data_IF_630042492916
#
_entry.id   IF_630042492916
#
_cell.length_a   1.000
_cell.length_b   1.000
_cell.length_c   1.000
_cell.angle_alpha   90.00
_cell.angle_beta   90.00
_cell.angle_gamma   90.00
#
_symmetry.space_group_name_H-M   'P 1'
#
loop_
_entity.id
_entity.type
_entity.pdbx_description
1 polymer ?
#
# COMPACT_ATOMS: atom_id res chain seq x y z
N UNK A 1 1.16 12.32 64.96
CA UNK A 1 0.70 11.00 63.84
C UNK A 1 0.05 12.32 62.54
N UNK A 2 1.54 12.14 61.36
CA UNK A 2 1.72 13.24 60.14
C UNK A 2 0.86 12.27 59.58
N UNK A 3 -0.13 13.30 58.63
CA UNK A 3 -1.12 12.75 57.52
C UNK A 3 -0.71 14.01 56.50
N UNK A 4 0.16 13.84 55.84
CA UNK A 4 1.34 14.22 54.39
C UNK A 4 0.15 14.63 53.61
N UNK A 5 -0.56 15.88 53.51
CA UNK A 5 -0.37 16.09 51.83
C UNK A 5 -0.03 15.35 50.70
N UNK A 6 -1.26 14.97 50.16
CA UNK A 6 -1.03 14.09 48.96
C UNK A 6 -1.85 14.88 47.84
N UNK A 7 -2.03 16.01 48.07
CA UNK A 7 -3.30 17.00 46.70
C UNK A 7 -1.98 17.73 45.85
N UNK A 8 -0.62 17.33 45.39
CA UNK A 8 -0.07 18.28 44.48
C UNK A 8 0.77 17.19 43.59
N UNK A 9 -0.26 16.40 43.31
CA UNK A 9 0.04 15.27 41.58
C UNK A 9 -0.22 16.62 40.62
N UNK A 10 0.14 17.46 39.98
CA UNK A 10 0.83 17.45 38.62
C UNK A 10 -0.34 17.97 37.46
N UNK A 11 -0.90 19.07 37.79
CA UNK A 11 -1.49 20.27 36.50
C UNK A 11 -0.62 20.57 35.54
N UNK A 12 0.46 19.84 34.80
CA UNK A 12 0.84 19.81 33.68
C UNK A 12 -0.07 19.38 32.71
N UNK A 13 -0.91 20.55 32.40
CA UNK A 13 -1.84 20.53 31.16
C UNK A 13 -1.53 19.37 29.90
N UNK A 14 -2.30 18.35 30.03
CA UNK A 14 -1.77 17.54 28.79
C UNK A 14 -1.61 18.10 27.29
N UNK A 15 -0.47 17.86 26.38
CA UNK A 15 -0.08 18.82 25.38
C UNK A 15 -0.61 18.14 24.37
N UNK A 16 -1.83 18.41 23.22
CA UNK A 16 -1.91 17.43 22.63
C UNK A 16 -1.05 17.41 21.70
N UNK A 17 -0.61 15.57 21.20
CA UNK A 17 0.09 15.40 20.71
C UNK A 17 -0.64 15.23 19.39
N UNK A 18 -0.65 16.10 17.62
CA UNK A 18 -0.88 15.44 16.60
C UNK A 18 -0.75 14.25 15.97
N UNK A 19 -1.73 13.20 15.18
CA UNK A 19 -1.26 11.79 14.56
C UNK A 19 -0.37 12.21 13.54
N UNK A 20 0.41 13.51 12.75
CA UNK A 20 1.05 14.06 11.93
C UNK A 20 2.37 13.54 12.64
N UNK A 21 2.66 12.76 11.82
CA UNK A 21 4.21 12.32 11.60
C UNK A 21 5.54 13.74 10.98
N UNK A 22 6.19 13.75 11.63
CA UNK A 22 7.29 14.76 10.58
C UNK A 22 7.52 14.07 8.99
N UNK A 23 7.60 14.98 8.60
CA UNK A 23 8.56 14.88 7.43
C UNK A 23 9.59 13.47 7.42
N UNK A 24 9.49 12.64 6.32
CA UNK A 24 10.78 11.56 6.89
C UNK A 24 10.19 10.95 7.80
N UNK A 25 9.89 10.95 8.91
CA UNK A 25 9.82 9.90 10.06
C UNK A 25 9.22 8.56 9.83
N UNK A 26 9.59 7.84 10.60
CA UNK A 26 9.30 6.12 10.51
C UNK A 26 10.29 5.48 10.03
N UNK A 27 11.70 5.46 10.00
CA UNK A 27 12.57 5.04 9.43
C UNK A 27 12.80 4.69 8.16
N UNK A 28 12.45 5.35 6.98
CA UNK A 28 12.21 5.07 5.64
C UNK A 28 13.28 3.95 5.24
N UNK A 29 13.23 3.29 4.40
CA UNK A 29 14.67 2.26 3.97
C UNK A 29 14.09 1.69 3.25
N UNK A 30 15.18 1.03 1.95
CA UNK A 30 14.94 0.04 1.23
C UNK A 30 15.32 -1.42 1.74
N UNK A 31 15.28 -2.84 1.76
CA UNK A 31 15.58 -4.09 1.94
C UNK A 31 15.78 -4.75 0.51
N UNK A 32 17.29 -4.44 -0.04
CA UNK A 32 17.93 -4.94 -0.86
C UNK A 32 18.32 -6.35 -0.63
N UNK A 33 17.68 -7.26 -1.75
CA UNK A 33 18.17 -8.86 -1.95
C UNK A 33 18.67 -9.21 -3.42
N UNK A 34 19.59 -9.46 -3.69
CA UNK A 34 19.99 -10.13 -4.77
C UNK A 34 21.10 -10.83 -4.05
N UNK A 35 23.05 -11.00 -4.58
CA UNK A 35 23.39 -11.94 -4.08
C UNK A 35 23.58 -11.76 -2.83
N UNK A 36 23.50 -10.66 -1.62
CA UNK A 36 23.40 -10.37 -0.72
C UNK A 36 22.26 -9.44 -0.04
N UNK A 37 21.68 -9.60 0.94
CA UNK A 37 20.38 -9.21 1.77
C UNK A 37 21.08 -7.81 2.65
N UNK A 38 21.09 -6.66 2.65
CA UNK A 38 21.26 -5.39 2.78
C UNK A 38 19.83 -4.32 3.23
N UNK A 39 19.86 -3.49 4.41
CA UNK A 39 19.26 -2.30 4.22
C UNK A 39 19.98 -1.10 3.69
N UNK A 40 19.07 -0.53 2.80
CA UNK A 40 19.25 1.11 2.61
C UNK A 40 18.73 2.20 2.89
N UNK A 41 19.02 3.44 3.86
CA UNK A 41 18.18 4.18 4.62
C UNK A 41 17.85 5.29 3.44
N UNK A 42 17.04 5.84 3.66
CA UNK A 42 16.21 6.91 2.54
C UNK A 42 16.20 8.37 3.24
N UNK A 43 17.32 8.78 3.88
CA UNK A 43 17.66 10.24 5.01
C UNK A 43 17.54 11.14 4.03
N UNK A 44 16.95 11.21 3.03
CA UNK A 44 17.36 12.37 2.10
C UNK A 44 16.05 12.55 0.98
N UNK A 45 16.27 13.27 0.28
CA UNK A 45 15.50 13.99 -0.78
C UNK A 45 15.40 12.70 -2.10
N UNK A 46 16.10 12.33 -2.36
CA UNK A 46 16.69 11.97 -3.64
C UNK A 46 17.80 10.93 -3.38
N UNK A 47 17.27 9.80 -4.07
CA UNK A 47 18.61 8.78 -4.27
C UNK A 47 18.33 8.19 -5.51
N UNK A 48 19.73 7.72 -5.86
CA UNK A 48 19.74 6.85 -7.47
C UNK A 48 20.16 5.74 -7.48
N UNK A 49 19.56 4.93 -8.35
CA UNK A 49 20.35 3.61 -8.14
C UNK A 49 20.61 2.90 -9.49
N UNK A 50 21.22 2.46 -9.38
CA UNK A 50 22.30 1.63 -10.75
C UNK A 50 23.62 1.38 -10.57
N UNK A 51 24.42 0.90 -12.18
CA UNK A 51 25.62 0.34 -11.98
C UNK A 51 26.58 1.54 -12.21
N UNK A 52 26.22 3.18 -12.07
CA UNK A 52 27.59 4.18 -12.17
C UNK A 52 27.88 4.24 -10.46
N UNK A 53 29.31 4.28 -10.61
CA UNK A 53 29.54 4.90 -9.68
C UNK A 53 29.45 6.07 -8.93
N UNK A 54 28.46 7.00 -9.49
CA UNK A 54 27.78 8.32 -9.01
C UNK A 54 26.47 7.77 -8.63
N UNK A 55 25.80 6.45 -8.65
CA UNK A 55 24.87 6.02 -7.83
C UNK A 55 25.05 6.07 -6.64
N UNK A 56 23.61 6.61 -6.17
CA UNK A 56 23.96 6.20 -4.38
C UNK A 56 23.54 4.67 -3.92
N UNK A 57 23.01 3.57 -4.55
CA UNK A 57 23.05 2.34 -4.16
C UNK A 57 23.42 1.75 -5.70
N UNK A 58 24.13 1.30 -5.21
CA UNK A 58 25.68 0.96 -6.39
C UNK A 58 24.24 -0.44 -6.50
N UNK A 59 24.34 -1.11 -7.91
CA UNK A 59 23.34 -2.72 -8.20
C UNK A 59 24.19 -2.97 -9.16
N UNK A 60 25.00 -4.02 -9.53
CA UNK A 60 25.46 -4.65 -10.82
C UNK A 60 24.16 -5.08 -11.83
N UNK A 61 24.60 -5.06 -13.02
CA UNK A 61 23.90 -5.72 -14.19
C UNK A 61 22.52 -4.75 -14.71
N UNK A 62 22.55 -3.47 -13.68
CA UNK A 62 21.71 -2.45 -14.23
C UNK A 62 22.22 -1.52 -15.31
N UNK A 63 21.58 -0.23 -15.67
CA UNK A 63 21.72 0.70 -16.17
C UNK A 63 22.21 1.89 -15.23
N UNK A 64 23.56 2.73 -15.64
CA UNK A 64 24.26 3.67 -14.90
C UNK A 64 23.36 4.29 -13.88
N UNK A 65 22.37 4.94 -14.05
CA UNK A 65 20.92 5.55 -13.91
C UNK A 65 20.04 4.38 -14.10
N UNK A 66 19.35 3.75 -13.44
CA UNK A 66 18.14 2.89 -14.01
C UNK A 66 16.91 3.30 -13.17
N UNK A 67 17.05 3.98 -12.06
CA UNK A 67 16.15 4.44 -11.40
C UNK A 67 16.49 5.69 -10.23
N UNK A 68 15.43 6.40 -9.90
CA UNK A 68 15.44 7.36 -9.09
C UNK A 68 14.29 7.12 -8.04
N UNK A 69 14.83 7.25 -6.43
CA UNK A 69 13.35 7.84 -5.50
C UNK A 69 13.61 9.03 -5.16
N UNK A 70 12.52 9.67 -4.85
CA UNK A 70 12.38 11.03 -4.42
C UNK A 70 11.21 11.25 -3.36
N UNK A 71 11.64 11.78 -2.73
CA UNK A 71 10.72 12.14 -1.56
C UNK A 71 10.03 13.21 -1.73
N UNK A 72 8.74 13.56 -2.03
CA UNK A 72 8.25 14.92 -1.82
C UNK A 72 7.47 15.83 -0.71
N UNK A 73 6.99 16.82 -1.33
CA UNK A 73 6.55 17.73 -0.29
C UNK A 73 4.97 17.15 0.52
N UNK A 74 4.63 16.00 -0.09
CA UNK A 74 3.41 15.30 0.95
C UNK A 74 3.77 14.56 1.94
N UNK A 75 5.32 14.48 1.57
CA UNK A 75 5.87 13.30 2.73
C UNK A 75 5.85 11.77 2.25
N UNK A 76 5.70 11.86 0.42
CA UNK A 76 5.68 10.52 0.02
C UNK A 76 6.71 10.35 -0.75
N UNK A 77 7.06 8.66 -0.91
CA UNK A 77 8.44 8.31 -1.83
C UNK A 77 7.97 7.43 -3.06
N UNK A 78 8.24 8.45 -3.99
CA UNK A 78 8.11 8.26 -5.88
C UNK A 78 9.55 7.39 -6.25
N UNK A 79 9.10 6.52 -6.59
CA UNK A 79 10.05 5.27 -7.65
C UNK A 79 9.62 6.31 -8.77
N UNK A 80 10.91 6.53 -9.80
CA UNK A 80 10.78 6.80 -10.97
C UNK A 80 11.95 6.34 -11.64
N UNK A 81 11.30 5.40 -12.79
CA UNK A 81 12.31 4.25 -13.38
C UNK A 81 12.28 4.57 -14.81
N UNK A 82 13.55 4.91 -15.00
CA UNK A 82 14.19 5.14 -16.33
C UNK A 82 14.82 4.11 -17.57
N UNK A 83 14.41 2.46 -16.64
CA UNK A 83 14.69 1.46 -17.71
C UNK A 83 13.38 0.62 -17.15
N UNK A 84 13.49 -0.97 -17.69
CA UNK A 84 12.63 -1.47 -17.56
C UNK A 84 12.52 -2.18 -16.27
N UNK A 85 11.53 -2.02 -15.22
CA UNK A 85 11.70 -2.06 -13.78
C UNK A 85 10.26 -3.03 -13.54
N UNK A 86 9.79 -4.09 -12.95
CA UNK A 86 9.10 -4.85 -12.55
C UNK A 86 8.25 -4.56 -10.91
N UNK A 87 7.45 -3.95 -11.10
CA UNK A 87 6.62 -3.50 -9.76
C UNK A 87 5.34 -4.23 -9.40
N UNK A 88 4.62 -4.95 -8.41
CA UNK A 88 3.88 -5.08 -7.59
C UNK A 88 2.57 -4.26 -7.68
N UNK A 89 2.81 -2.67 -7.76
CA UNK A 89 1.88 -1.88 -7.44
C UNK A 89 1.75 -0.86 -9.12
N UNK A 90 0.25 -0.89 -9.41
CA UNK A 90 -0.01 0.03 -10.70
C UNK A 90 0.61 1.07 -11.01
N UNK A 91 1.68 1.43 -11.69
CA UNK A 91 1.84 2.50 -11.70
C UNK A 91 1.21 3.45 -11.97
N UNK A 92 1.06 4.81 -11.53
CA UNK A 92 0.63 6.11 -11.59
C UNK A 92 0.82 6.74 -12.44
N UNK A 93 0.45 7.06 -13.57
CA UNK A 93 0.62 8.44 -14.63
C UNK A 93 0.95 9.69 -13.55
N UNK A 94 1.68 10.32 -12.95
CA UNK A 94 2.04 11.29 -12.98
C UNK A 94 3.40 11.41 -13.86
N UNK A 95 3.24 12.99 -14.37
CA UNK A 95 3.98 13.27 -15.77
C UNK A 95 5.38 13.58 -14.65
N UNK A 96 5.94 12.74 -14.71
CA UNK A 96 7.44 12.68 -13.96
C UNK A 96 7.51 13.63 -15.22
N UNK A 97 9.04 14.49 -14.87
CA UNK A 97 9.99 15.18 -15.47
C UNK A 97 10.69 14.31 -16.32
N UNK A 98 10.26 14.17 -17.74
CA UNK A 98 11.19 13.30 -18.88
C UNK A 98 10.22 12.27 -18.96
N UNK A 99 9.18 11.84 -18.77
CA UNK A 99 8.45 10.94 -19.25
C UNK A 99 8.56 9.52 -18.59
N UNK A 100 9.04 9.56 -17.95
CA UNK A 100 9.46 8.10 -16.64
C UNK A 100 8.02 7.91 -16.02
N UNK A 101 8.13 6.47 -15.80
CA UNK A 101 6.86 6.20 -14.93
C UNK A 101 7.02 6.29 -13.48
N UNK A 102 5.96 6.68 -12.78
CA UNK A 102 6.48 7.10 -11.50
C UNK A 102 5.29 5.94 -10.48
N UNK A 103 5.92 5.21 -9.37
CA UNK A 103 5.31 4.79 -8.36
C UNK A 103 4.94 5.41 -7.32
N UNK A 104 3.81 5.58 -6.40
CA UNK A 104 4.23 5.84 -5.20
C UNK A 104 4.22 4.59 -4.21
N UNK A 105 5.59 4.59 -3.64
CA UNK A 105 6.27 3.62 -2.45
C UNK A 105 5.32 3.41 -1.20
N UNK A 106 4.62 2.89 -0.83
CA UNK A 106 3.92 2.49 -0.07
C UNK A 106 4.61 1.03 1.26
N UNK A 107 4.67 1.03 2.16
CA UNK A 107 4.92 0.08 2.67
C UNK A 107 4.54 -1.34 2.08
N UNK A 108 5.89 -1.80 2.16
CA UNK A 108 5.88 -3.29 1.25
C UNK A 108 5.49 -3.27 0.48
N UNK A 109 5.41 -2.38 -0.59
CA UNK A 109 5.80 -1.83 -2.21
C UNK A 109 7.24 -2.83 -2.42
N UNK A 110 6.89 -3.12 -3.71
CA UNK A 110 8.04 -4.18 -3.91
C UNK A 110 8.06 -4.16 -5.66
N UNK A 111 9.96 -3.94 -6.21
CA UNK A 111 10.36 -3.45 -7.07
C UNK A 111 11.11 -4.78 -7.60
N UNK A 112 11.19 -5.23 -8.82
CA UNK A 112 13.02 -5.17 -9.40
C UNK A 112 13.53 -5.01 -10.21
N UNK A 113 14.69 -5.06 -10.43
CA UNK A 113 15.95 -4.27 -11.45
C UNK A 113 16.57 -5.11 -11.54
N UNK A 114 16.48 -6.41 -13.18
CA UNK A 114 17.33 -7.47 -13.15
C UNK A 114 17.26 -8.59 -12.44
N UNK A 115 18.28 -8.77 -11.86
CA UNK A 115 18.19 -9.90 -10.64
C UNK A 115 17.96 -9.34 -9.20
N UNK A 116 17.55 -8.20 -9.04
CA UNK A 116 17.91 -7.53 -7.57
C UNK A 116 16.21 -6.76 -7.41
N UNK A 117 15.97 -7.67 -5.92
CA UNK A 117 14.41 -7.02 -5.75
C UNK A 117 14.98 -6.33 -4.18
N UNK A 118 13.80 -4.95 -4.05
CA UNK A 118 13.73 -4.04 -3.47
C UNK A 118 12.51 -4.39 -2.78
N UNK A 119 12.53 -3.98 -1.00
CA UNK A 119 11.21 -3.91 -0.94
C UNK A 119 11.23 -2.45 0.10
N UNK A 120 10.48 -1.48 0.00
CA UNK A 120 10.34 -0.58 0.98
C UNK A 120 9.21 -0.43 2.12
N UNK A 121 10.52 -0.26 3.20
CA UNK A 121 10.11 -0.03 4.59
C UNK A 121 9.59 0.98 5.08
N UNK A 122 8.62 1.28 5.49
CA UNK A 122 8.64 2.62 6.67
C UNK A 122 7.65 2.06 7.72
N UNK A 123 8.79 2.44 9.05
CA UNK A 123 7.24 2.28 10.65
C UNK A 123 6.60 2.94 10.23
N UNK A 124 5.98 2.91 10.77
CA UNK A 124 4.03 3.42 10.93
C UNK A 124 3.95 3.48 12.59
N UNK A 125 4.58 4.56 13.17
CA UNK A 125 4.22 4.85 14.56
C UNK A 125 2.72 5.22 14.47
N UNK A 126 1.68 4.17 15.40
CA UNK A 126 0.49 4.54 15.35
C UNK A 126 0.53 4.85 17.34
N UNK A 127 1.35 5.94 17.34
CA UNK A 127 0.64 7.40 18.89
C UNK A 127 -0.93 7.08 18.71
N UNK A 128 -1.82 6.34 18.42
CA UNK A 128 -2.94 6.91 18.71
C UNK A 128 -2.94 6.38 20.06
N UNK A 129 -2.48 7.55 20.63
CA UNK A 129 -2.77 8.42 21.79
C UNK A 129 -4.03 8.61 22.11
N UNK A 130 -4.50 8.48 23.67
CA UNK A 130 -6.27 8.54 23.75
C UNK A 130 -7.16 9.17 22.77
N UNK A 131 -7.78 8.53 22.14
CA UNK A 131 -8.79 9.56 21.37
C UNK A 131 -9.68 10.17 22.25
N UNK A 132 -9.92 11.82 21.79
CA UNK A 132 -10.79 12.42 22.26
C UNK A 132 -12.44 12.35 22.31
N UNK A 133 -12.68 11.37 21.65
CA UNK A 133 -13.96 10.68 21.72
C UNK A 133 -14.05 9.94 23.55
N UNK A 134 -14.87 10.07 24.66
CA UNK A 134 -14.51 9.42 25.49
C UNK A 134 -15.94 8.25 24.85
N UNK A 135 -15.26 7.14 25.59
CA UNK A 135 -16.25 6.08 25.87
C UNK A 135 -16.90 6.56 27.20
N UNK A 136 -18.24 7.35 26.69
CA UNK A 136 -19.38 7.38 27.70
C UNK A 136 -19.92 6.14 27.07
N UNK A 137 -19.57 4.81 28.06
CA UNK A 137 -19.96 3.22 27.57
C UNK A 137 -18.71 2.77 28.00
N UNK A 138 -18.92 2.83 29.31
CA UNK A 138 -18.27 2.00 30.52
C UNK A 138 -19.31 0.85 30.99
N UNK A 139 -18.79 -0.04 31.43
CA UNK A 139 -19.46 -1.36 31.88
C UNK A 139 -20.96 -1.75 32.38
N UNK A 140 -21.52 0.20 32.89
CA UNK A 140 -22.34 0.16 33.43
C UNK A 140 -23.70 1.16 32.62
N UNK A 141 -23.14 1.56 31.33
CA UNK A 141 -24.00 2.44 30.39
C UNK A 141 -25.00 1.76 29.79
N UNK A 142 -26.34 1.83 29.57
CA UNK A 142 -26.65 1.12 28.73
C UNK A 142 -26.82 1.31 27.51
N UNK A 143 -26.38 0.82 26.73
CA UNK A 143 -26.46 1.32 25.20
C UNK A 143 -27.83 1.11 24.55
N UNK A 144 -28.31 2.05 23.73
CA UNK A 144 -29.26 1.56 22.71
C UNK A 144 -28.87 0.77 21.58
N UNK A 145 -29.99 -0.07 21.35
CA UNK A 145 -29.57 -1.00 20.73
C UNK A 145 -29.81 -0.62 19.16
N UNK A 146 -28.63 -0.50 18.04
CA UNK A 146 -28.96 -0.03 16.77
C UNK A 146 -29.84 -0.34 16.19
N UNK A 147 -30.70 0.51 15.73
CA UNK A 147 -32.10 0.39 14.65
C UNK A 147 -31.66 -0.46 13.32
N UNK A 148 -32.94 -1.33 13.37
CA UNK A 148 -32.52 -1.89 12.18
C UNK A 148 -31.95 -1.51 10.98
N UNK A 149 -31.15 -2.04 10.27
CA UNK A 149 -30.54 -1.50 8.87
C UNK A 149 -32.15 -1.28 7.75
N UNK A 150 -31.64 0.28 7.44
CA UNK A 150 -33.26 0.96 6.73
C UNK A 150 -33.18 -0.40 5.48
N UNK A 151 -34.53 -0.36 5.19
CA UNK A 151 -34.68 -1.09 3.60
C UNK A 151 -34.29 -0.04 2.64
N UNK A 152 -33.47 -0.29 1.48
CA UNK A 152 -32.88 -0.30 0.64
C UNK A 152 -33.41 -0.13 -0.61
N UNK A 153 -34.47 -1.42 -0.80
CA UNK A 153 -35.10 -1.86 -1.77
C UNK A 153 -35.56 -0.94 -2.90
N UNK A 154 -36.38 0.17 -1.86
CA UNK A 154 -37.16 0.80 -2.91
C UNK A 154 -35.85 2.55 -3.35
N UNK A 155 -34.63 2.24 -3.30
CA UNK A 155 -33.53 3.44 -3.91
C UNK A 155 -32.83 2.38 -5.02
N UNK A 156 -33.29 1.48 -5.51
CA UNK A 156 -32.65 1.13 -6.91
C UNK A 156 -33.27 0.75 -7.72
N UNK A 157 -34.11 2.02 -8.25
CA UNK A 157 -34.12 2.32 -9.33
C UNK A 157 -33.95 4.20 -9.94
N UNK A 158 -32.24 3.89 -9.66
CA UNK A 158 -31.67 4.77 -10.62
C UNK A 158 -31.09 4.13 -11.82
N UNK A 159 -31.39 4.36 -13.15
CA UNK A 159 -31.18 4.12 -14.32
C UNK A 159 -29.70 3.54 -14.55
N UNK A 160 -30.07 2.41 -14.60
CA UNK A 160 -28.59 2.03 -15.80
C UNK A 160 -28.24 2.52 -17.06
N UNK A 161 -27.89 2.89 -17.60
CA UNK A 161 -27.74 3.21 -19.16
C UNK A 161 -27.43 1.90 -19.76
N UNK A 162 -29.05 1.58 -20.99
CA UNK A 162 -28.82 0.59 -21.22
C UNK A 162 -27.82 0.65 -22.81
N UNK A 163 -27.15 -0.35 -22.63
CA UNK A 163 -26.28 -0.29 -24.32
C UNK A 163 -26.41 -1.77 -24.44
N UNK A 164 -27.48 -2.41 -25.47
CA UNK A 164 -27.21 -3.08 -26.24
C UNK A 164 -26.69 -4.26 -25.81
N UNK A 165 -27.25 -5.52 -26.44
CA UNK A 165 -27.15 -6.98 -26.59
C UNK A 165 -26.55 -7.32 -27.45
N UNK A 166 -25.25 -8.08 -27.66
CA UNK A 166 -24.84 -8.94 -29.16
C UNK A 166 -23.77 -9.59 -28.30
N UNK A 167 -23.61 -10.73 -28.86
CA UNK A 167 -24.26 -11.81 -29.33
C UNK A 167 -23.42 -13.23 -28.84
N UNK A 168 -24.16 -14.09 -28.91
CA UNK A 168 -23.73 -15.98 -28.81
C UNK A 168 -22.43 -16.20 -28.27
N UNK A 169 -22.44 -17.14 -27.36
CA UNK A 169 -22.25 -18.53 -27.57
C UNK A 169 -22.52 -19.72 -26.36
N UNK A 170 -22.75 -21.20 -26.41
CA UNK A 170 -23.01 -21.65 -26.56
C UNK A 170 -23.08 -23.06 -24.63
N UNK A 171 -24.08 -23.22 -24.89
CA UNK A 171 -24.18 -24.17 -23.57
C UNK A 171 -23.84 -25.36 -23.32
N UNK A 172 -22.84 -25.98 -22.45
CA UNK A 172 -22.56 -27.23 -22.02
C UNK A 172 -23.77 -28.79 -21.89
N UNK A 173 -23.87 -29.13 -23.08
CA UNK A 173 -24.65 -30.38 -22.87
C UNK A 173 -24.03 -31.45 -22.76
N UNK A 174 -24.34 -32.31 -22.33
CA UNK A 174 -24.53 -33.64 -22.25
C UNK A 174 -23.11 -34.59 -21.49
N UNK A 175 -24.14 -35.60 -20.90
CA UNK A 175 -23.34 -36.69 -20.00
C UNK A 175 -23.52 -37.66 -21.13
N UNK A 176 -22.68 -38.38 -20.15
CA UNK A 176 -21.87 -39.88 -21.36
C UNK A 176 -22.90 -40.93 -21.34
N UNK A 177 -22.70 -41.94 -22.40
CA UNK A 177 -23.10 -43.15 -22.12
C UNK A 177 -22.29 -43.87 -23.35
N UNK A 178 -22.08 -45.05 -23.22
CA UNK A 178 -21.81 -46.36 -24.26
C UNK A 178 -20.78 -46.01 -25.81
N UNK A 179 -20.10 -47.34 -25.15
CA UNK A 179 -19.00 -47.41 -26.12
C UNK A 179 -19.72 -48.63 -26.74
N UNK A 180 -19.88 -49.13 -28.06
CA UNK A 180 -19.30 -50.26 -28.33
C UNK A 180 -19.32 -50.54 -30.25
N UNK A 181 -18.87 -51.27 -30.71
CA UNK A 181 -18.56 -51.58 -32.35
C UNK A 181 -17.33 -50.99 -33.21
N UNK A 182 -16.30 -51.89 -33.03
CA UNK A 182 -15.32 -52.38 -34.18
C UNK A 182 -15.35 -52.51 -35.53
N UNK A 183 -14.97 -52.48 -36.46
CA UNK A 183 -14.75 -52.02 -38.03
C UNK A 183 -15.27 -53.04 -38.97
N UNK A 184 -15.93 -53.10 -40.03
CA UNK A 184 -14.65 -53.74 -40.76
C UNK A 184 -14.93 -52.70 -42.37
N UNK A 185 -13.68 -52.97 -43.00
CA UNK A 185 -12.69 -52.63 -44.31
C UNK A 185 -13.28 -53.55 -45.57
N UNK A 186 -14.03 -52.84 -46.73
CA UNK A 186 -13.78 -53.47 -47.83
C UNK A 186 -14.20 -52.22 -48.74
#
# INVERSE_FOLDING_TARGET
MTDENLDAADTAGYVPTTTHSEWGAGHPRLIVSGADHFEFPLDGERFTIGSGSDADLLVAGTQPVHAEIRHDDRDEYLLLTYAEAETNTTPEPRKSLDGAQSIILRSGAQFRMGQWRFTFARDEYADHGRPFGGREGGELEDQPVQPPRPDYSERGEGTVPTEEAAESAPSPGDTGEARDVKPDRA
#
